data_IF_637990277178
#
_entry.id   IF_637990277178
#
_cell.length_a   1.000
_cell.length_b   1.000
_cell.length_c   1.000
_cell.angle_alpha   90.00
_cell.angle_beta   90.00
_cell.angle_gamma   90.00
#
_symmetry.space_group_name_H-M   'P 1'
#
loop_
_entity.id
_entity.type
_entity.pdbx_description
1 polymer ?
#
# COMPACT_ATOMS: atom_id res chain seq x y z
N UNK A 1 12.74 -15.39 -5.64
CA UNK A 1 11.15 -15.63 -4.55
C UNK A 1 10.88 -14.81 -3.29
N UNK A 2 10.37 -13.96 -4.12
CA UNK A 2 9.73 -12.83 -2.97
C UNK A 2 8.17 -12.98 -2.49
N UNK A 3 7.85 -11.85 -1.49
CA UNK A 3 6.82 -12.15 -0.74
C UNK A 3 5.98 -10.64 -1.65
N UNK A 4 4.67 -10.85 -2.16
CA UNK A 4 3.82 -9.51 -1.44
C UNK A 4 2.95 -10.29 -0.62
N UNK A 5 2.65 -8.72 -0.02
CA UNK A 5 2.02 -8.84 1.24
C UNK A 5 0.84 -7.68 1.52
N UNK A 6 -0.42 -8.41 1.77
CA UNK A 6 -1.78 -7.61 1.28
C UNK A 6 -2.24 -7.57 2.71
N UNK A 7 -2.15 -6.64 4.12
CA UNK A 7 -2.27 -6.22 4.75
C UNK A 7 -4.00 -5.97 5.20
N UNK A 8 -4.82 -7.47 5.02
CA UNK A 8 -6.26 -7.27 4.99
C UNK A 8 -7.33 -7.42 6.36
N UNK A 9 -6.61 -6.56 7.18
CA UNK A 9 -7.46 -6.54 8.43
C UNK A 9 -8.54 -5.78 8.17
N UNK A 10 -9.86 -6.40 8.62
CA UNK A 10 -10.86 -5.41 8.32
C UNK A 10 -10.90 -4.00 9.23
N UNK A 11 -10.84 -2.93 8.30
CA UNK A 11 -11.56 -1.43 8.40
C UNK A 11 -12.46 -1.34 9.09
N UNK A 12 -12.93 -1.44 11.26
CA UNK A 12 -14.37 -1.56 11.00
C UNK A 12 -14.87 0.49 10.56
N UNK A 13 -15.06 0.26 9.50
CA UNK A 13 -15.75 2.15 9.49
C UNK A 13 -16.99 1.32 9.78
N UNK A 14 -17.80 2.45 10.63
CA UNK A 14 -19.17 2.47 10.38
C UNK A 14 -18.63 3.92 8.86
N UNK A 15 -19.51 3.67 7.63
CA UNK A 15 -19.31 4.00 6.60
C UNK A 15 -18.70 5.70 6.17
N UNK A 16 -18.93 6.44 7.42
CA UNK A 16 -19.37 7.45 7.67
C UNK A 16 -18.39 8.56 8.01
N UNK A 17 -16.94 8.44 6.84
CA UNK A 17 -15.89 10.12 6.77
C UNK A 17 -15.49 9.51 5.94
N UNK A 18 -15.58 9.14 4.77
CA UNK A 18 -15.62 8.97 3.53
C UNK A 18 -16.50 8.44 2.91
N UNK A 19 -17.06 10.00 1.92
CA UNK A 19 -18.04 9.67 1.10
C UNK A 19 -17.79 9.41 -0.71
N UNK A 20 -17.65 8.32 -0.25
CA UNK A 20 -16.99 7.67 -1.34
C UNK A 20 -18.07 7.53 -2.71
N UNK A 21 -17.89 7.90 -4.06
CA UNK A 21 -18.34 7.10 -4.85
C UNK A 21 -18.02 5.77 -5.25
N UNK A 22 -19.15 4.75 -5.30
CA UNK A 22 -18.51 3.27 -5.65
C UNK A 22 -18.27 3.24 -6.86
N UNK A 23 -17.59 2.53 -7.70
CA UNK A 23 -17.31 1.91 -9.19
C UNK A 23 -17.58 0.58 -8.96
N UNK A 24 -18.27 0.21 -9.91
CA UNK A 24 -19.28 0.91 -11.03
C UNK A 24 -20.64 1.87 -10.88
N UNK A 25 -20.61 2.91 -11.21
CA UNK A 25 -21.54 3.24 -10.40
C UNK A 25 -22.88 2.90 -10.72
N UNK A 26 -23.28 1.67 -10.28
CA UNK A 26 -24.62 0.77 -10.29
C UNK A 26 -25.30 1.05 -9.16
N UNK A 27 -26.85 1.25 -9.68
CA UNK A 27 -27.73 1.62 -8.94
C UNK A 27 -28.18 0.90 -7.59
N UNK A 28 -27.62 -0.13 -7.62
CA UNK A 28 -27.57 -1.15 -6.05
C UNK A 28 -26.17 -0.50 -5.54
N UNK A 29 -27.08 -0.83 -3.97
CA UNK A 29 -25.84 -0.20 -2.83
C UNK A 29 -25.04 -1.26 -2.42
N UNK A 30 -24.56 -2.23 -3.37
CA UNK A 30 -23.59 -3.61 -3.12
C UNK A 30 -22.06 -3.40 -3.66
N UNK A 31 -21.34 -2.34 -3.41
CA UNK A 31 -19.99 -1.60 -3.98
C UNK A 31 -18.79 -1.95 -3.09
N UNK A 32 -18.43 -2.40 -3.29
CA UNK A 32 -17.47 -3.19 -2.71
C UNK A 32 -16.35 -2.03 -1.85
N UNK A 33 -16.10 -2.23 -0.64
CA UNK A 33 -15.51 -1.48 -0.04
C UNK A 33 -14.36 -1.57 0.30
N UNK A 34 -13.12 -0.87 0.45
CA UNK A 34 -11.27 -1.43 0.53
C UNK A 34 -11.23 -2.80 1.14
N UNK A 35 -12.03 -3.10 2.27
CA UNK A 35 -11.63 -3.98 2.75
C UNK A 35 -12.54 -4.93 1.79
N UNK A 36 -13.02 -4.77 1.27
CA UNK A 36 -13.66 -6.57 0.20
C UNK A 36 -12.32 -6.67 -0.75
N UNK A 37 -11.64 -5.30 -1.09
CA UNK A 37 -10.68 -5.12 -2.34
C UNK A 37 -9.26 -5.62 -1.99
N UNK A 38 -8.73 -4.88 -1.14
CA UNK A 38 -7.79 -5.82 -0.42
C UNK A 38 -8.00 -7.69 0.01
N UNK A 39 -9.28 -7.99 0.73
CA UNK A 39 -9.76 -9.22 0.96
C UNK A 39 -9.53 -10.06 -0.37
N UNK A 40 -10.12 -9.45 -1.11
CA UNK A 40 -10.35 -10.18 -2.97
C UNK A 40 -8.83 -10.05 -3.24
N UNK A 41 -7.73 -9.45 -3.31
CA UNK A 41 -6.42 -9.41 -3.20
C UNK A 41 -5.77 -10.47 -3.03
N UNK A 42 -6.18 -10.41 -1.50
CA UNK A 42 -5.64 -11.64 -0.70
C UNK A 42 -5.88 -12.85 -1.39
N UNK A 43 -7.43 -12.94 -1.61
CA UNK A 43 -8.27 -14.32 -2.07
C UNK A 43 -7.91 -14.96 -3.04
N UNK A 44 -8.40 -13.80 -3.91
CA UNK A 44 -8.55 -14.10 -5.85
C UNK A 44 -6.92 -14.50 -6.47
N UNK A 45 -5.69 -14.65 -5.93
CA UNK A 45 -4.90 -14.41 -6.49
C UNK A 45 -4.05 -16.10 -6.08
N UNK A 46 -4.55 -16.79 -5.04
CA UNK A 46 -4.28 -18.29 -5.05
C UNK A 46 -4.55 -19.18 -5.78
N UNK A 47 -3.77 -20.17 -6.42
CA UNK A 47 -3.49 -21.25 -6.83
C UNK A 47 -2.70 -20.99 -8.11
N UNK A 48 -1.02 -21.49 -7.44
CA UNK A 48 -0.30 -21.78 -8.36
C UNK A 48 1.02 -20.71 -8.46
N UNK A 49 2.00 -20.27 -7.94
CA UNK A 49 2.86 -19.23 -8.04
C UNK A 49 4.64 -20.01 -7.76
N UNK A 50 4.77 -20.98 -8.62
CA UNK A 50 6.07 -21.87 -8.73
C UNK A 50 7.26 -20.71 -8.34
N UNK A 51 7.33 -19.61 -8.07
CA UNK A 51 8.60 -18.49 -7.67
C UNK A 51 8.16 -17.71 -6.49
N UNK A 52 7.08 -16.37 -6.61
CA UNK A 52 6.48 -15.70 -5.62
C UNK A 52 5.50 -15.93 -5.09
N UNK A 53 5.72 -15.72 -3.62
CA UNK A 53 4.76 -16.31 -2.34
C UNK A 53 3.72 -14.89 -1.94
N UNK A 54 2.52 -15.36 -2.43
CA UNK A 54 1.81 -14.32 -1.60
C UNK A 54 0.81 -14.24 -0.31
N UNK A 55 1.48 -13.48 0.71
CA UNK A 55 0.64 -13.54 1.79
C UNK A 55 -0.36 -12.94 1.63
N UNK A 56 -1.87 -13.24 2.16
CA UNK A 56 -2.95 -12.19 2.64
C UNK A 56 -2.60 -12.47 4.32
N UNK A 57 -2.20 -11.28 4.76
CA UNK A 57 -2.36 -11.77 6.54
C UNK A 57 -2.78 -10.47 6.86
N UNK A 58 -4.22 -10.55 7.57
CA UNK A 58 -4.52 -9.55 8.36
C UNK A 58 -3.75 -8.94 9.46
N UNK A 59 -3.30 -7.94 9.31
CA UNK A 59 -2.14 -7.43 10.19
C UNK A 59 -2.48 -7.39 11.66
N UNK A 60 -3.69 -7.93 12.20
CA UNK A 60 -3.65 -8.32 13.73
C UNK A 60 -3.29 -10.13 13.47
N UNK A 61 -1.92 -9.90 14.05
CA UNK A 61 -0.39 -10.58 14.43
C UNK A 61 0.59 -11.04 13.35
N UNK A 62 0.78 -9.96 12.65
CA UNK A 62 2.80 -9.82 12.19
C UNK A 62 3.38 -9.68 13.51
N UNK A 63 4.07 -10.65 13.45
CA UNK A 63 5.15 -10.75 14.10
C UNK A 63 6.35 -9.43 14.02
N UNK A 64 6.20 -8.95 15.50
CA UNK A 64 7.57 -7.94 15.67
C UNK A 64 8.66 -8.67 14.77
N UNK A 65 9.00 -8.23 13.65
CA UNK A 65 10.28 -8.61 13.12
C UNK A 65 10.32 -10.08 11.74
N UNK A 66 9.44 -10.10 11.41
CA UNK A 66 9.24 -11.25 10.62
C UNK A 66 9.05 -11.50 8.98
N UNK A 67 8.82 -10.39 8.58
CA UNK A 67 8.92 -11.19 7.16
C UNK A 67 9.95 -10.95 6.00
N UNK A 68 11.22 -11.52 5.43
CA UNK A 68 11.93 -11.66 5.12
C UNK A 68 11.76 -11.44 3.51
N UNK A 69 12.34 -10.52 2.50
CA UNK A 69 12.34 -11.05 0.93
C UNK A 69 10.55 -10.52 0.44
N UNK A 70 11.02 -9.35 1.16
CA UNK A 70 9.13 -8.59 0.79
C UNK A 70 9.02 -7.74 -0.86
N UNK A 71 8.67 -8.32 -1.81
CA UNK A 71 8.60 -6.87 -3.12
C UNK A 71 7.34 -6.40 -3.10
N UNK A 72 6.43 -6.71 -2.52
CA UNK A 72 5.73 -6.03 -2.69
C UNK A 72 4.59 -5.48 -1.18
N UNK A 73 3.98 -4.49 -0.70
CA UNK A 73 2.98 -4.61 0.20
C UNK A 73 2.05 -3.46 -0.30
N UNK A 74 0.68 -3.92 0.50
CA UNK A 74 -0.01 -2.77 0.21
C UNK A 74 -0.87 -3.17 1.72
N UNK A 75 -1.76 -2.21 2.02
CA UNK A 75 -2.01 -2.11 3.47
C UNK A 75 -2.68 -0.45 3.71
N UNK A 76 -3.67 -0.52 5.15
CA UNK A 76 -4.48 0.59 5.11
C UNK A 76 -3.59 1.29 6.29
N UNK A 77 -2.15 1.11 6.45
CA UNK A 77 -1.59 2.14 7.54
C UNK A 77 -2.42 2.03 8.67
N UNK A 78 -2.29 3.39 8.96
CA UNK A 78 -3.00 3.65 10.21
C UNK A 78 -4.61 4.06 10.15
N UNK A 79 -4.99 4.38 8.90
CA UNK A 79 -6.24 4.93 8.37
C UNK A 79 -7.55 3.89 8.79
N UNK A 80 -6.84 2.79 9.65
CA UNK A 80 -8.25 1.40 9.76
C UNK A 80 -8.58 1.67 11.52
N UNK A 81 -9.94 1.75 11.03
CA UNK A 81 -10.38 2.05 12.87
C UNK A 81 -10.74 0.90 13.30
N UNK A 82 -9.67 0.71 14.15
CA UNK A 82 -10.18 -0.77 15.03
C UNK A 82 -8.69 -1.04 16.05
N UNK A 83 -7.41 -0.37 15.89
CA UNK A 83 -6.07 -0.27 16.87
C UNK A 83 -5.62 -1.61 16.51
N UNK A 84 -5.67 -2.23 15.55
CA UNK A 84 -4.87 -3.24 15.06
C UNK A 84 -3.54 -2.79 14.49
N UNK A 85 -3.03 -3.59 14.11
CA UNK A 85 -1.38 -3.33 13.78
C UNK A 85 -1.85 -2.77 12.40
N UNK A 86 -0.69 -1.71 11.61
CA UNK A 86 0.53 -1.40 12.37
C UNK A 86 -0.74 0.11 12.55
N UNK A 87 0.05 0.10 13.95
CA UNK A 87 -0.99 1.22 15.14
C UNK A 87 -0.03 2.69 15.44
N UNK A 88 0.63 2.94 14.56
CA UNK A 88 1.61 3.96 15.11
C UNK A 88 2.17 5.04 13.46
N UNK A 89 2.37 5.90 13.91
CA UNK A 89 2.00 7.20 12.92
C UNK A 89 3.58 7.04 11.88
N UNK A 90 4.35 5.74 12.48
CA UNK A 90 5.86 5.68 12.48
C UNK A 90 5.91 4.61 11.84
N UNK A 91 4.82 3.75 11.65
CA UNK A 91 5.08 2.30 11.55
C UNK A 91 5.62 1.15 10.62
N UNK A 92 5.86 2.37 9.42
CA UNK A 92 6.88 1.92 8.27
C UNK A 92 7.99 1.50 9.09
N UNK A 93 8.58 2.45 10.04
CA UNK A 93 9.93 2.57 10.47
C UNK A 93 9.75 1.54 11.83
N UNK A 94 9.18 1.60 12.25
CA UNK A 94 9.16 1.15 13.87
C UNK A 94 8.07 -0.22 14.12
N UNK A 95 7.26 -0.44 13.11
CA UNK A 95 6.43 -1.93 12.94
C UNK A 95 6.73 -2.52 12.10
N UNK A 96 6.68 -2.41 10.64
CA UNK A 96 6.75 -2.68 9.21
C UNK A 96 8.41 -3.22 9.56
N UNK A 97 8.87 -4.54 10.11
CA UNK A 97 10.40 -4.51 10.01
C UNK A 97 10.59 -5.83 9.25
N UNK A 98 10.39 -5.11 7.70
CA UNK A 98 10.25 -6.16 6.54
C UNK A 98 11.76 -6.16 6.29
N UNK A 99 12.86 -7.19 5.16
CA UNK A 99 13.57 -7.00 4.81
C UNK A 99 13.03 -6.60 3.11
N UNK A 100 13.23 -6.20 2.55
CA UNK A 100 13.00 -5.33 1.11
C UNK A 100 13.51 -6.00 0.23
N UNK A 101 13.21 -7.16 -0.65
CA UNK A 101 14.14 -7.24 -2.41
C UNK A 101 14.56 -5.72 -3.08
N UNK A 102 15.43 -6.27 -4.06
CA UNK A 102 16.01 -5.08 -5.21
C UNK A 102 14.34 -4.83 -5.68
N UNK A 103 13.74 -3.64 -6.28
CA UNK A 103 12.49 -3.46 -6.70
C UNK A 103 11.37 -3.37 -5.55
N UNK A 104 11.71 -4.01 -4.47
CA UNK A 104 10.05 -3.69 -4.04
C UNK A 104 9.45 -2.19 -3.62
N UNK A 105 7.86 -2.43 -3.81
CA UNK A 105 6.85 -2.08 -4.17
C UNK A 105 6.00 -1.68 -3.15
N UNK A 106 5.42 -0.30 -2.82
CA UNK A 106 4.59 0.13 -2.12
C UNK A 106 2.99 0.84 -2.16
N UNK A 107 2.28 0.47 -1.92
CA UNK A 107 0.81 1.31 -2.16
C UNK A 107 0.13 1.20 -0.55
N UNK A 108 -0.59 2.48 0.07
CA UNK A 108 -1.38 2.43 1.38
C UNK A 108 -2.36 3.01 0.34
N UNK A 109 -3.63 2.55 1.49
CA UNK A 109 -4.73 3.66 1.39
C UNK A 109 -4.66 4.51 2.68
N UNK A 110 -3.83 5.21 2.61
CA UNK A 110 -3.51 6.67 3.84
C UNK A 110 -3.30 7.49 2.79
N UNK A 111 -4.05 8.63 3.26
CA UNK A 111 -4.37 10.22 3.00
C UNK A 111 -3.04 10.82 3.43
N UNK A 112 -3.07 11.97 2.37
CA UNK A 112 -1.41 12.76 2.35
C UNK A 112 0.25 12.16 2.59
N UNK A 113 0.22 10.48 2.59
CA UNK A 113 1.39 9.90 2.58
C UNK A 113 2.41 9.82 1.11
N UNK A 114 2.10 11.21 0.48
CA UNK A 114 3.39 11.26 -0.30
C UNK A 114 3.30 13.09 -0.79
N UNK A 115 2.95 13.74 0.32
CA UNK A 115 2.50 15.29 0.34
C UNK A 115 4.63 15.71 0.94
N UNK A 116 5.00 14.87 1.43
CA UNK A 116 6.17 15.36 1.74
C UNK A 116 7.59 14.12 2.02
N UNK A 117 8.85 14.86 0.89
CA UNK A 117 9.87 13.60 1.15
C UNK A 117 10.96 13.65 2.28
N UNK A 118 10.69 14.59 3.46
CA UNK A 118 11.39 14.54 4.96
C UNK A 118 11.44 13.46 5.39
N UNK A 119 12.41 12.32 6.00
CA UNK A 119 11.95 11.20 6.79
C UNK A 119 11.65 11.76 8.09
N UNK A 120 11.24 11.13 8.93
CA UNK A 120 10.72 11.26 10.33
C UNK A 120 12.36 11.09 11.05
N UNK A 121 13.28 11.01 10.24
CA UNK A 121 14.47 10.71 10.58
C UNK A 121 16.01 11.57 10.41
N UNK A 122 15.77 12.53 9.64
CA UNK A 122 16.21 13.90 9.57
C UNK A 122 17.11 14.78 10.61
N UNK A 123 18.35 13.87 11.06
CA UNK A 123 18.67 14.51 11.92
C UNK A 123 18.76 13.81 13.37
N UNK A 124 18.07 12.55 13.28
CA UNK A 124 17.91 11.46 14.66
C UNK A 124 17.04 12.38 15.58
N UNK A 125 16.12 13.25 14.93
CA UNK A 125 15.20 14.02 15.84
C UNK A 125 13.86 13.70 15.33
N UNK A 126 12.91 12.75 15.72
CA UNK A 126 11.94 12.19 15.52
C UNK A 126 10.61 12.88 15.69
N UNK A 127 10.68 13.78 14.33
CA UNK A 127 9.93 14.82 14.09
C UNK A 127 8.21 14.10 13.34
N UNK A 128 6.95 14.36 13.59
CA UNK A 128 5.49 14.22 12.80
C UNK A 128 4.77 15.30 12.58
N UNK A 129 5.58 16.42 12.50
CA UNK A 129 5.19 18.01 12.38
C UNK A 129 4.51 17.88 11.10
N UNK A 130 4.68 17.39 10.10
CA UNK A 130 4.07 17.40 9.05
C UNK A 130 3.50 15.88 8.09
N UNK A 131 3.14 15.05 8.64
CA UNK A 131 3.11 13.78 8.45
C UNK A 131 1.85 13.29 8.89
N UNK A 132 0.95 14.23 9.39
CA UNK A 132 -0.81 13.83 9.55
C UNK A 132 -0.88 12.84 10.26
N UNK A 133 -0.05 12.21 11.11
CA UNK A 133 -0.08 10.61 11.36
C UNK A 133 0.48 9.53 10.86
N UNK A 134 0.38 9.85 9.45
CA UNK A 134 0.40 8.45 8.06
C UNK A 134 1.42 8.18 8.39
N UNK A 135 1.20 6.83 7.64
CA UNK A 135 3.22 6.25 6.95
C UNK A 135 3.13 6.77 6.09
N UNK A 136 4.64 6.59 5.50
CA UNK A 136 4.79 8.04 4.44
C UNK A 136 6.09 7.16 3.29
N UNK A 137 5.74 7.89 2.62
CA UNK A 137 6.68 6.64 0.82
C UNK A 137 7.81 6.93 1.42
N UNK A 138 8.55 8.14 1.90
CA UNK A 138 9.77 8.81 2.35
C UNK A 138 10.11 7.87 3.19
N UNK A 139 9.72 6.68 3.92
CA UNK A 139 10.02 5.91 5.09
C UNK A 139 10.14 4.86 4.47
N UNK A 140 9.25 4.28 3.82
CA UNK A 140 9.53 3.34 2.54
C UNK A 140 10.76 3.57 1.90
N UNK A 141 10.93 4.62 1.42
CA UNK A 141 11.88 4.93 0.96
C UNK A 141 13.43 4.57 1.80
N UNK A 142 13.41 5.01 2.56
CA UNK A 142 14.72 4.90 3.87
C UNK A 142 14.74 3.74 4.29
N UNK A 143 14.35 2.72 4.21
CA UNK A 143 13.86 1.34 4.83
C UNK A 143 14.74 0.62 3.60
N UNK A 144 14.61 1.06 2.35
CA UNK A 144 15.29 0.26 1.37
C UNK A 144 14.20 -0.26 0.16
N UNK A 145 12.59 0.17 0.41
CA UNK A 145 12.11 0.43 -0.61
C UNK A 145 12.21 0.84 -2.23
N UNK A 146 11.83 0.57 -3.05
CA UNK A 146 12.09 0.52 -4.07
C UNK A 146 11.67 2.59 -4.79
N UNK A 147 9.93 1.50 -5.19
CA UNK A 147 9.12 2.13 -6.02
C UNK A 147 7.91 2.43 -5.26
N UNK A 148 7.05 3.59 -5.31
CA UNK A 148 5.22 3.80 -4.45
C UNK A 148 4.70 4.40 -5.11
N UNK A 149 3.69 4.27 -4.48
CA UNK A 149 1.96 5.01 -4.85
C UNK A 149 1.88 5.69 -3.84
N UNK A 150 1.37 6.66 -3.46
CA UNK A 150 0.64 7.56 -2.77
C UNK A 150 0.17 8.55 -2.86
N UNK A 151 -0.38 9.73 -1.85
CA UNK A 151 -1.37 10.82 -2.02
C UNK A 151 -0.77 11.84 -1.61
N UNK A 152 -1.37 12.93 -2.31
CA UNK A 152 -1.46 14.59 -1.57
C UNK A 152 -2.29 14.95 -0.39
N UNK A 153 -3.54 14.26 -1.14
CA UNK A 153 -4.77 14.25 -0.46
C UNK A 153 -5.21 13.29 0.20
N UNK A 154 -6.38 13.69 0.78
CA UNK A 154 -7.35 12.05 0.83
C UNK A 154 -8.24 11.63 -0.24
N UNK A 155 -7.64 10.34 -0.66
CA UNK A 155 -8.18 9.65 -1.96
C UNK A 155 -9.48 9.28 -1.66
N UNK A 156 -10.19 9.15 -2.43
CA UNK A 156 -11.73 8.44 -2.56
C UNK A 156 -10.72 6.43 -2.60
N UNK A 157 -11.29 5.71 -2.29
CA UNK A 157 -11.16 4.09 -1.95
C UNK A 157 -11.00 4.43 -3.49
N UNK A 158 -11.79 4.55 -4.54
CA UNK A 158 -11.70 3.77 -5.58
C UNK A 158 -10.67 4.66 -6.31
N UNK A 159 -10.02 5.46 -5.90
CA UNK A 159 -9.17 6.10 -6.61
C UNK A 159 -7.58 6.06 -6.29
N UNK A 160 -7.39 5.17 -4.88
CA UNK A 160 -6.30 4.55 -4.93
C UNK A 160 -5.90 3.53 -5.87
N UNK A 161 -4.28 3.71 -5.92
CA UNK A 161 -4.44 2.14 -6.93
C UNK A 161 -4.44 1.02 -6.83
N UNK A 162 -5.05 0.08 -8.49
CA UNK A 162 -5.93 -0.82 -7.56
C UNK A 162 -4.06 -2.28 -7.77
N UNK A 163 -3.95 -2.40 -6.65
CA UNK A 163 -2.98 -2.98 -5.89
C UNK A 163 -2.64 -4.25 -6.63
N UNK A 164 -3.39 -5.14 -7.10
CA UNK A 164 -3.55 -6.28 -8.02
C UNK A 164 -3.13 -5.71 -8.57
N UNK A 165 -3.96 -5.09 -9.59
CA UNK A 165 -3.50 -4.79 -11.42
C UNK A 165 -2.26 -4.42 -11.27
N UNK A 166 -1.57 -3.23 -9.99
CA UNK A 166 -0.41 -2.92 -10.33
C UNK A 166 0.51 -3.73 -9.68
N UNK A 167 0.50 -4.87 -8.80
CA UNK A 167 1.45 -5.78 -8.42
C UNK A 167 1.96 -6.99 -9.27
N UNK A 168 0.28 -7.38 -9.88
CA UNK A 168 0.55 -8.37 -10.91
C UNK A 168 1.46 -7.76 -12.14
N UNK A 169 1.10 -6.87 -12.56
CA UNK A 169 1.79 -6.41 -13.68
C UNK A 169 3.35 -6.26 -13.71
N UNK A 170 3.87 -5.76 -12.32
CA UNK A 170 4.84 -5.42 -12.21
C UNK A 170 5.48 -6.65 -11.55
N UNK A 171 5.52 -7.28 -10.29
CA UNK A 171 6.00 -8.58 -10.42
C UNK A 171 5.74 -9.70 -11.09
N UNK A 172 4.62 -10.26 -11.74
CA UNK A 172 4.11 -10.89 -12.72
C UNK A 172 4.43 -10.98 -14.24
N UNK A 173 4.23 -9.91 -14.57
CA UNK A 173 4.16 -9.92 -15.88
C UNK A 173 5.63 -9.24 -16.55
N UNK A 174 6.24 -8.55 -15.50
CA UNK A 174 7.34 -8.43 -16.54
C UNK A 174 7.78 -6.21 -16.63
N UNK A 175 6.36 -5.86 -16.51
CA UNK A 175 6.43 -4.21 -16.92
C UNK A 175 6.97 -3.51 -16.03
N UNK A 176 7.70 -2.90 -16.10
CA UNK A 176 8.14 -1.70 -15.36
C UNK A 176 7.26 -0.72 -14.56
N UNK A 177 7.98 -0.23 -13.23
CA UNK A 177 6.70 0.45 -12.69
C UNK A 177 5.90 1.39 -13.17
N UNK A 178 6.49 2.00 -14.35
CA UNK A 178 5.62 3.14 -14.69
C UNK A 178 4.39 2.93 -15.47
N UNK A 179 4.74 1.96 -16.29
CA UNK A 179 3.40 0.93 -17.08
C UNK A 179 2.92 0.12 -16.05
N UNK A 180 3.01 0.11 -14.93
CA UNK A 180 2.67 -1.45 -14.01
C UNK A 180 1.13 0.18 -13.12
N UNK A 181 2.41 0.94 -12.55
CA UNK A 181 0.97 2.34 -12.05
C UNK A 181 0.44 3.12 -13.47
N UNK A 182 0.87 3.60 -13.79
CA UNK A 182 -0.23 3.80 -15.12
C UNK A 182 -1.46 3.25 -15.47
N UNK A 183 -1.58 1.17 -15.57
CA UNK A 183 -2.71 0.75 -15.79
C UNK A 183 -3.29 0.44 -14.54
N UNK A 184 -2.58 0.72 -13.54
CA UNK A 184 -3.39 0.14 -11.79
C UNK A 184 -3.97 1.67 -11.56
N UNK A 185 -3.30 2.74 -11.60
CA UNK A 185 -4.16 3.82 -11.39
C UNK A 185 -5.47 4.01 -12.30
N UNK A 186 -6.66 4.50 -11.31
CA UNK A 186 -8.24 4.63 -12.13
C UNK A 186 -8.41 6.30 -12.34
N UNK A 187 -7.55 6.99 -11.92
CA UNK A 187 -7.47 8.59 -12.34
C UNK A 187 -6.10 9.11 -11.91
N UNK A 188 -6.07 9.51 -13.85
CA UNK A 188 -4.46 10.35 -13.53
C UNK A 188 -4.91 11.78 -13.93
N UNK A 189 -3.70 12.33 -12.83
CA UNK A 189 -3.76 13.72 -12.38
C UNK A 189 -4.64 14.05 -11.69
N UNK A 190 -5.27 12.82 -10.41
CA UNK A 190 -6.01 13.06 -9.46
C UNK A 190 -4.64 12.98 -8.18
N UNK A 191 -5.22 13.27 -6.99
CA UNK A 191 -3.95 13.11 -5.97
C UNK A 191 -2.71 12.03 -5.67
N UNK A 192 -2.59 11.05 -6.53
CA UNK A 192 -2.04 9.85 -6.59
C UNK A 192 -0.64 10.32 -6.99
N UNK A 193 0.71 10.48 -6.68
CA UNK A 193 1.99 10.40 -6.68
C UNK A 193 2.41 8.97 -7.08
N UNK A 194 3.10 8.75 -8.08
CA UNK A 194 3.93 7.61 -8.27
C UNK A 194 5.56 7.99 -8.23
N UNK A 195 6.01 7.08 -7.57
CA UNK A 195 7.48 7.65 -7.29
C UNK A 195 8.27 6.23 -7.81
N UNK A 196 9.83 6.78 -7.58
CA UNK A 196 10.85 5.44 -8.03
C UNK A 196 10.98 5.86 -9.92
N UNK A 197 12.16 5.24 -9.61
CA UNK A 197 12.68 4.79 -10.99
C UNK A 197 11.47 4.42 -12.15
N UNK A 198 11.13 5.06 -12.92
CA UNK A 198 10.23 4.55 -13.96
C UNK A 198 9.98 3.21 -14.49
N UNK A 199 11.73 3.03 -14.68
CA UNK A 199 12.05 1.84 -15.75
C UNK A 199 12.40 0.57 -14.96
N UNK A 200 12.19 1.26 -13.28
CA UNK A 200 12.52 -0.27 -12.19
C UNK A 200 11.57 -1.28 -12.48
N UNK A 201 11.85 -2.72 -12.71
CA UNK A 201 11.75 -3.50 -12.79
C UNK A 201 12.05 -5.08 -11.63
N UNK A 202 11.39 -5.54 -11.24
CA UNK A 202 11.40 -7.45 -10.41
C UNK A 202 11.87 -7.77 -11.48
N UNK A 203 12.96 -8.68 -11.31
CA UNK A 203 13.82 -9.64 -12.55
C UNK A 203 13.67 -11.08 -11.40
#
# INVERSE_FOLDING_TARGET
NGWVVYDTTPARFPLDTMSDPVWPFTEDGDALSGDEWLTAAAYNHFIDLSTTRIIGQESDGMPAGSVDNVIAYAGWGVNHSGGSYPSGNLYILDDLLFTYLPGAAWISYESFNGTDFDSATVDGDRSDINRKGQGQICDFLHRGGSVAIGHVYEPWTIAVGDERAVFYRYCVKGDNWIESAYKGLRCLSWMDVVVGDPLCKVK
#
